data_IF_304500434740
#
_entry.id   IF_304500434740
#
_cell.length_a   1.000
_cell.length_b   1.000
_cell.length_c   1.000
_cell.angle_alpha   90.00
_cell.angle_beta   90.00
_cell.angle_gamma   90.00
#
_symmetry.space_group_name_H-M   'P 1'
#
loop_
_entity.id
_entity.type
_entity.pdbx_description
1 polymer ?
#
# COMPACT_ATOMS: atom_id res chain seq x y z
N UNK A 1 -8.40 -0.95 20.75
CA UNK A 1 -8.51 -2.63 20.19
C UNK A 1 -7.65 -1.98 18.52
N UNK A 2 -8.82 -1.38 18.31
CA UNK A 2 -8.71 -0.99 16.66
C UNK A 2 -7.43 -0.42 16.14
N UNK A 3 -6.62 0.11 16.99
CA UNK A 3 -5.34 0.92 16.31
C UNK A 3 -4.55 0.50 16.44
N UNK A 4 -4.13 -1.09 17.27
CA UNK A 4 -3.45 -1.72 17.33
C UNK A 4 -3.15 -3.08 16.73
N UNK A 5 -4.41 -3.24 16.05
CA UNK A 5 -4.78 -4.38 15.35
C UNK A 5 -3.93 -3.73 13.75
N UNK A 6 -4.38 -2.41 13.75
CA UNK A 6 -4.11 -2.14 12.55
C UNK A 6 -2.80 -1.36 12.33
N UNK A 7 -2.10 -1.09 13.31
CA UNK A 7 -0.50 -1.38 13.64
C UNK A 7 0.18 -2.73 13.42
N UNK A 8 -0.59 -3.49 14.05
CA UNK A 8 -0.02 -4.68 13.24
C UNK A 8 0.01 -5.38 12.26
N UNK A 9 -1.37 -4.89 11.38
CA UNK A 9 -1.36 -5.29 10.22
C UNK A 9 -0.42 -4.20 9.33
N UNK A 10 -0.09 -3.09 9.61
CA UNK A 10 0.96 -2.15 9.02
C UNK A 10 2.08 -2.75 9.10
N UNK A 11 2.57 -3.83 10.31
CA UNK A 11 4.03 -4.58 10.30
C UNK A 11 4.11 -6.07 9.73
N UNK A 12 2.90 -6.10 8.74
CA UNK A 12 2.54 -7.58 8.55
C UNK A 12 2.49 -7.50 6.70
N UNK A 13 1.73 -6.59 6.40
CA UNK A 13 1.63 -6.73 4.89
C UNK A 13 1.22 -5.22 4.76
N UNK A 14 1.44 -4.93 3.79
CA UNK A 14 2.01 -3.61 2.71
C UNK A 14 1.13 -3.59 0.98
N UNK A 15 0.67 -3.22 0.35
CA UNK A 15 0.97 -2.95 -0.89
C UNK A 15 1.69 -2.09 -1.83
N UNK A 16 1.89 -1.80 -2.67
CA UNK A 16 2.43 -0.45 -3.18
C UNK A 16 1.39 0.29 -4.25
N UNK A 17 1.42 1.26 -4.71
CA UNK A 17 0.88 1.85 -5.93
C UNK A 17 1.28 1.24 -7.06
N UNK A 18 1.32 1.00 -7.84
CA UNK A 18 1.08 0.34 -9.58
C UNK A 18 1.67 1.90 -10.41
N UNK A 19 2.11 1.70 -11.52
CA UNK A 19 2.35 2.55 -12.62
C UNK A 19 0.98 2.11 -13.74
N UNK A 20 0.31 1.09 -13.72
CA UNK A 20 -0.97 0.67 -14.17
C UNK A 20 -2.07 2.06 -14.11
N UNK A 21 -2.66 2.45 -15.46
CA UNK A 21 -3.58 2.83 -15.52
C UNK A 21 -4.77 2.58 -14.25
N UNK A 22 -4.92 3.66 -13.98
CA UNK A 22 -6.12 3.51 -13.18
C UNK A 22 -6.96 2.90 -13.41
N UNK A 23 -8.10 1.94 -13.08
CA UNK A 23 -9.42 1.55 -12.91
C UNK A 23 -10.54 2.12 -12.61
N UNK A 24 -11.95 2.47 -13.31
CA UNK A 24 -12.73 2.97 -12.81
C UNK A 24 -13.50 2.23 -12.40
N UNK A 25 -14.03 2.66 -11.05
CA UNK A 25 -14.99 1.72 -9.94
C UNK A 25 -16.42 2.85 -10.57
N UNK A 26 -17.64 2.42 -11.36
CA UNK A 26 -18.84 3.38 -11.42
C UNK A 26 -19.47 3.55 -9.95
N UNK A 27 -19.43 4.66 -9.99
CA UNK A 27 -21.00 4.50 -8.52
C UNK A 27 -22.12 3.99 -9.00
N UNK A 28 -22.62 3.78 -7.99
CA UNK A 28 -24.19 3.64 -8.26
C UNK A 28 -24.87 5.00 -8.29
N UNK A 29 -26.03 4.98 -8.98
CA UNK A 29 -26.88 5.88 -9.61
C UNK A 29 -27.67 6.49 -7.81
N UNK A 30 -27.68 7.55 -8.04
CA UNK A 30 -28.06 8.46 -7.09
C UNK A 30 -27.30 7.99 -5.82
N UNK A 31 -25.75 7.92 -5.75
CA UNK A 31 -24.69 7.76 -4.36
C UNK A 31 -24.84 9.17 -4.24
N UNK A 32 -26.00 9.19 -2.55
CA UNK A 32 -25.41 10.11 -1.84
C UNK A 32 -24.54 10.73 -1.87
N UNK A 33 -23.42 9.93 -1.37
CA UNK A 33 -22.13 10.34 -0.84
C UNK A 33 -21.16 10.98 -2.08
N UNK A 34 -21.28 10.43 -3.12
CA UNK A 34 -20.53 11.02 -4.11
C UNK A 34 -21.12 11.35 -5.49
N UNK A 35 -22.56 11.88 -5.54
CA UNK A 35 -22.99 12.89 -6.23
C UNK A 35 -23.95 13.67 -5.25
N UNK A 36 -23.72 14.93 -5.95
CA UNK A 36 -24.15 15.83 -5.58
C UNK A 36 -25.76 15.92 -5.60
N UNK A 37 -26.70 16.32 -4.62
CA UNK A 37 -27.81 16.11 -4.82
C UNK A 37 -28.35 17.76 -6.41
N UNK A 38 -29.10 16.79 -6.80
CA UNK A 38 -29.63 17.74 -8.19
C UNK A 38 -28.61 17.12 -9.11
N UNK A 39 -27.65 16.80 -8.88
CA UNK A 39 -26.48 15.90 -10.71
C UNK A 39 -27.05 15.13 -11.15
N UNK A 40 -27.60 15.46 -12.28
CA UNK A 40 -27.71 13.56 -12.98
C UNK A 40 -26.65 13.27 -13.89
N UNK A 41 -25.11 13.40 -13.67
CA UNK A 41 -24.12 12.83 -14.01
C UNK A 41 -23.83 11.49 -13.61
N UNK A 42 -24.66 10.67 -14.89
CA UNK A 42 -24.78 9.01 -14.76
C UNK A 42 -23.12 8.56 -14.98
N UNK A 43 -22.15 9.06 -15.27
CA UNK A 43 -21.28 8.26 -15.29
C UNK A 43 -20.07 9.51 -14.23
N UNK A 44 -20.14 9.17 -12.65
CA UNK A 44 -19.50 8.90 -11.88
C UNK A 44 -18.62 7.94 -11.48
N UNK A 45 -17.68 7.86 -11.63
CA UNK A 45 -16.47 6.92 -11.55
C UNK A 45 -15.19 7.22 -10.29
N UNK A 46 -14.93 6.21 -9.34
CA UNK A 46 -13.47 6.32 -8.73
C UNK A 46 -12.85 6.15 -9.03
N UNK A 47 -11.47 6.34 -9.53
CA UNK A 47 -10.44 6.17 -9.57
C UNK A 47 -9.65 5.32 -8.86
N UNK A 48 -9.06 3.84 -9.48
CA UNK A 48 -9.16 2.78 -8.33
C UNK A 48 -7.71 2.06 -8.86
N UNK A 49 -6.36 2.19 -8.77
CA UNK A 49 -5.15 1.80 -8.67
C UNK A 49 -4.84 0.05 -8.57
N UNK A 50 -4.85 -0.47 -8.96
CA UNK A 50 -4.20 -1.96 -8.61
C UNK A 50 -2.68 -2.33 -8.18
N UNK A 51 -2.94 -3.30 -7.12
CA UNK A 51 -1.58 -3.59 -6.80
C UNK A 51 -0.68 -4.56 -7.76
N UNK A 52 0.88 -4.56 -7.82
CA UNK A 52 1.12 -5.44 -8.12
C UNK A 52 1.12 -6.19 -8.00
N UNK A 53 1.41 -7.34 -9.36
CA UNK A 53 1.01 -8.87 -9.18
C UNK A 53 2.49 -9.29 -9.27
N UNK A 54 2.71 -10.35 -9.09
CA UNK A 54 3.87 -11.31 -8.87
C UNK A 54 3.94 -12.15 -10.20
N UNK A 55 4.06 -11.50 -11.36
CA UNK A 55 3.90 -12.07 -12.93
C UNK A 55 4.74 -13.12 -13.03
N UNK A 56 4.57 -14.69 -12.49
CA UNK A 56 5.29 -16.31 -12.41
C UNK A 56 5.50 -15.79 -13.79
N UNK A 57 7.07 -16.35 -13.90
CA UNK A 57 7.68 -16.54 -15.44
C UNK A 57 6.69 -17.82 -15.78
N UNK A 58 6.57 -16.79 -17.19
CA UNK A 58 5.19 -17.71 -18.16
C UNK A 58 5.69 -19.08 -18.52
N UNK A 59 4.82 -19.78 -18.51
CA UNK A 59 4.89 -21.26 -19.01
C UNK A 59 4.45 -20.92 -20.50
N UNK A 60 4.81 -21.35 -22.24
CA UNK A 60 4.40 -20.90 -22.74
C UNK A 60 2.91 -21.90 -23.44
N UNK A 61 2.55 -22.57 -22.32
CA UNK A 61 1.06 -23.18 -21.94
C UNK A 61 0.02 -22.66 -21.44
N UNK A 62 -1.38 -21.82 -22.46
CA UNK A 62 -2.20 -21.18 -21.64
C UNK A 62 -2.90 -21.99 -20.50
N UNK A 63 -3.28 -23.74 -21.07
CA UNK A 63 -4.01 -24.09 -20.35
C UNK A 63 -3.14 -24.79 -18.85
N UNK A 64 -2.32 -24.10 -18.29
CA UNK A 64 -1.03 -24.64 -17.27
C UNK A 64 -1.13 -22.94 -16.66
N UNK A 65 -1.97 -21.98 -17.35
CA UNK A 65 -1.94 -20.71 -17.08
C UNK A 65 -2.97 -20.25 -15.63
N UNK A 66 -2.97 -21.37 -14.38
CA UNK A 66 -3.65 -20.89 -13.64
C UNK A 66 -3.24 -19.95 -12.89
N UNK A 67 -2.44 -18.75 -13.20
CA UNK A 67 -2.05 -17.95 -12.16
C UNK A 67 -2.64 -17.48 -11.46
N UNK A 68 -3.02 -17.70 -10.15
CA UNK A 68 -3.62 -16.72 -9.44
C UNK A 68 -2.84 -15.18 -9.13
N UNK A 69 -2.82 -14.50 -9.77
CA UNK A 69 -2.37 -13.67 -9.83
C UNK A 69 -1.99 -12.98 -8.35
N UNK A 70 -0.78 -13.39 -7.59
CA UNK A 70 -0.75 -13.06 -6.27
C UNK A 70 -0.55 -12.06 -6.20
N UNK A 71 -0.94 -10.89 -5.51
CA UNK A 71 -0.04 -9.73 -4.84
C UNK A 71 1.26 -9.77 -4.45
N UNK A 72 1.98 -8.51 -4.51
CA UNK A 72 3.08 -8.51 -3.77
C UNK A 72 3.13 -7.96 -2.45
N UNK A 73 3.50 -8.94 -1.38
CA UNK A 73 4.23 -7.85 -0.45
C UNK A 73 4.86 -6.90 -0.05
N UNK A 74 4.85 -5.61 0.23
CA UNK A 74 6.41 -4.86 -0.60
C UNK A 74 6.83 -4.89 0.91
N UNK A 75 6.74 -5.24 1.99
CA UNK A 75 7.08 -4.85 3.56
C UNK A 75 7.77 -6.77 3.91
N UNK A 76 8.30 -6.94 5.15
CA UNK A 76 8.75 -8.04 5.91
C UNK A 76 7.28 -8.42 5.83
N UNK A 77 7.24 -10.00 5.82
CA UNK A 77 5.73 -10.92 6.28
C UNK A 77 5.59 -11.29 7.52
N UNK A 78 6.84 -10.80 8.72
CA UNK A 78 7.16 -10.95 9.70
C UNK A 78 6.23 -9.97 11.01
N UNK A 79 6.20 -10.08 12.23
CA UNK A 79 6.46 -9.54 12.77
C UNK A 79 7.68 -9.18 13.44
N UNK A 80 8.07 -8.08 12.57
CA UNK A 80 9.66 -7.65 13.12
C UNK A 80 9.93 -6.17 13.48
N UNK A 81 8.70 -5.42 13.70
CA UNK A 81 8.66 -4.08 13.47
C UNK A 81 8.99 -3.50 12.38
N UNK A 82 9.05 -4.03 11.12
CA UNK A 82 9.14 -3.04 10.21
C UNK A 82 8.73 -1.95 10.27
N UNK A 83 6.96 -1.76 10.16
CA UNK A 83 6.35 -0.61 10.49
C UNK A 83 7.15 0.64 11.83
N UNK A 84 7.94 0.58 12.20
CA UNK A 84 8.99 1.05 13.13
C UNK A 84 10.09 1.61 12.33
N UNK A 85 10.76 0.70 11.83
CA UNK A 85 12.14 0.69 11.54
C UNK A 85 12.72 0.45 10.01
N UNK A 86 11.38 -0.16 9.10
CA UNK A 86 11.29 0.21 8.16
C UNK A 86 11.71 -1.31 7.18
N UNK A 87 11.48 -1.69 6.63
CA UNK A 87 11.75 -2.68 5.66
C UNK A 87 12.70 -3.03 5.23
N UNK A 88 13.56 -2.37 4.62
CA UNK A 88 14.73 -1.78 4.37
C UNK A 88 16.12 -1.26 4.93
N UNK A 89 16.96 -1.60 4.27
CA UNK A 89 18.64 -0.80 5.38
C UNK A 89 18.64 0.82 5.09
N UNK A 90 18.36 0.87 4.00
CA UNK A 90 17.79 2.17 3.60
C UNK A 90 17.25 3.10 4.69
N UNK A 91 15.30 2.46 5.04
CA UNK A 91 14.88 3.25 5.82
C UNK A 91 15.40 2.98 7.16
N UNK A 92 16.15 2.21 7.72
CA UNK A 92 16.99 2.20 8.93
C UNK A 92 17.59 2.83 8.90
N UNK A 93 18.19 3.50 8.16
CA UNK A 93 19.54 4.56 8.27
C UNK A 93 19.29 5.84 8.09
N UNK A 94 18.02 5.84 7.54
CA UNK A 94 16.81 7.71 7.49
C UNK A 94 16.47 7.54 8.85
N UNK A 95 16.08 6.64 9.69
CA UNK A 95 14.82 6.92 10.43
C UNK A 95 16.16 6.56 11.61
N UNK A 96 16.93 6.41 11.57
CA UNK A 96 17.80 6.21 12.86
C UNK A 96 18.77 7.73 13.02
N UNK A 97 19.28 8.22 14.23
CA UNK A 97 19.95 9.29 14.77
C UNK A 97 20.83 8.26 14.02
N UNK A 98 22.35 9.00 13.52
CA UNK A 98 23.79 8.56 13.22
C UNK A 98 24.34 8.16 14.57
N UNK A 99 23.83 8.68 15.81
CA UNK A 99 24.85 8.43 16.98
C UNK A 99 24.06 8.22 17.92
N UNK A 100 24.03 7.16 19.51
CA UNK A 100 23.77 7.03 19.93
C UNK A 100 22.69 5.97 20.09
N UNK A 101 22.65 5.56 18.87
CA UNK A 101 21.67 4.11 18.70
C UNK A 101 19.67 4.32 18.98
N UNK A 102 19.69 5.97 18.49
CA UNK A 102 18.46 6.26 18.87
C UNK A 102 17.66 6.60 17.59
N UNK A 103 16.61 6.22 17.61
CA UNK A 103 15.25 6.87 16.34
C UNK A 103 15.39 8.21 16.15
N UNK A 104 15.40 8.73 15.00
CA UNK A 104 15.49 10.42 14.78
C UNK A 104 14.05 11.02 14.98
N UNK A 105 14.13 11.86 16.19
CA UNK A 105 13.11 12.67 16.28
C UNK A 105 13.10 13.98 15.17
N UNK A 106 11.90 14.57 16.13
CA UNK A 106 11.55 16.11 15.20
C UNK A 106 12.57 17.10 15.66
N UNK A 107 13.02 16.68 16.86
CA UNK A 107 14.00 17.64 17.41
C UNK A 107 15.52 17.58 16.61
N UNK A 108 15.78 16.07 16.37
CA UNK A 108 17.34 16.04 15.83
C UNK A 108 17.31 16.68 14.89
N UNK A 109 15.66 17.00 13.85
CA UNK A 109 15.74 17.21 12.63
C UNK A 109 15.32 19.02 12.13
N UNK A 110 15.83 19.36 13.52
CA UNK A 110 15.70 21.14 13.13
C UNK A 110 16.91 21.38 13.58
N UNK A 111 18.12 20.83 13.83
CA UNK A 111 19.36 21.14 13.83
C UNK A 111 20.31 22.07 15.13
N UNK A 112 19.65 21.46 16.34
CA UNK A 112 20.44 21.52 17.41
C UNK A 112 21.33 20.51 17.50
#
# INVERSE_FOLDING_TARGET
ITHFAHYVSFDLTASAKTNIPPILIPMPANDASYQSPGSFILNNSIPFQSTPQLVANSSSDPSKNKFVNGGVNMITGFLDQSALYGSSLADVTRLREKTGCKMLTALDSLGH
#
